data_IF_982187191689
#
_entry.id   IF_982187191689
#
_cell.length_a   1.000
_cell.length_b   1.000
_cell.length_c   1.000
_cell.angle_alpha   90.00
_cell.angle_beta   90.00
_cell.angle_gamma   90.00
#
_symmetry.space_group_name_H-M   'P 1'
#
loop_
_entity.id
_entity.type
_entity.pdbx_description
1 polymer ?
#
# COMPACT_ATOMS: atom_id res chain seq x y z
N UNK A 1 9.55 12.63 -3.59
CA UNK A 1 7.78 12.23 -4.01
C UNK A 1 7.10 13.61 -3.07
N UNK A 2 6.45 14.13 -4.07
CA UNK A 2 5.97 15.44 -3.37
C UNK A 2 4.79 15.51 -2.51
N UNK A 3 5.29 16.42 -1.27
CA UNK A 3 4.28 16.54 -0.45
C UNK A 3 3.09 16.06 -0.07
N UNK A 4 2.30 16.58 -1.02
CA UNK A 4 0.69 16.19 -1.74
C UNK A 4 0.79 14.55 -2.02
N UNK A 5 1.66 14.07 -2.39
CA UNK A 5 1.52 12.57 -2.80
C UNK A 5 1.88 11.73 -1.27
N UNK A 6 2.69 12.45 -0.60
CA UNK A 6 2.38 11.88 0.70
C UNK A 6 1.07 11.83 1.79
N UNK A 7 0.41 13.13 1.36
CA UNK A 7 -0.21 13.23 2.02
C UNK A 7 -1.53 12.54 1.84
N UNK A 8 -2.01 12.14 -0.05
CA UNK A 8 -2.64 11.44 -0.13
C UNK A 8 -2.54 9.95 0.08
N UNK A 9 -1.22 9.64 0.32
CA UNK A 9 -1.12 8.06 0.49
C UNK A 9 -1.64 7.91 2.37
N UNK A 10 -1.22 8.66 3.04
CA UNK A 10 -1.22 8.91 4.29
C UNK A 10 -3.24 9.18 4.87
N UNK A 11 -4.08 9.39 3.47
CA UNK A 11 -5.20 9.67 3.38
C UNK A 11 -5.71 8.12 3.06
N UNK A 12 -4.83 7.19 1.82
CA UNK A 12 -5.66 6.21 1.71
C UNK A 12 -5.47 5.35 3.31
N UNK A 13 -4.74 5.47 3.80
CA UNK A 13 -4.27 4.59 4.48
C UNK A 13 -5.14 4.54 6.11
N UNK A 14 -5.80 6.23 6.24
CA UNK A 14 -6.58 6.55 7.27
C UNK A 14 -7.91 5.63 6.90
N UNK A 15 -8.38 6.42 5.44
CA UNK A 15 -9.72 5.63 4.19
C UNK A 15 -9.69 3.89 4.60
N UNK A 16 -8.80 3.42 4.65
CA UNK A 16 -8.46 1.96 4.37
C UNK A 16 -8.86 1.43 6.07
N UNK A 17 -8.28 2.33 7.19
CA UNK A 17 -8.38 2.37 8.32
C UNK A 17 -9.44 2.54 9.06
N UNK A 18 -10.68 3.30 8.75
CA UNK A 18 -11.85 3.62 8.70
C UNK A 18 -12.83 2.96 8.31
N UNK A 19 -12.53 2.29 7.33
CA UNK A 19 -13.53 1.48 6.64
C UNK A 19 -13.52 0.00 6.78
N UNK A 20 -12.26 -0.24 7.99
CA UNK A 20 -12.27 -1.50 8.64
C UNK A 20 -11.82 -2.33 7.49
N UNK A 21 -10.85 -2.02 6.46
CA UNK A 21 -10.26 -2.95 5.29
C UNK A 21 -9.36 -4.20 5.95
N UNK A 22 -9.34 -5.30 4.91
CA UNK A 22 -8.22 -5.89 5.71
C UNK A 22 -6.80 -5.49 5.12
N UNK A 23 -5.79 -5.93 5.96
CA UNK A 23 -4.47 -5.95 5.35
C UNK A 23 -4.40 -6.12 3.87
N UNK A 24 -4.63 -7.25 2.89
CA UNK A 24 -4.69 -7.32 1.91
C UNK A 24 -5.56 -6.00 1.00
N UNK A 25 -6.44 -5.46 1.30
CA UNK A 25 -6.97 -4.90 0.87
C UNK A 25 -6.29 -3.41 0.94
N UNK A 26 -5.57 -3.25 2.16
CA UNK A 26 -4.95 -1.80 2.40
C UNK A 26 -3.95 -2.45 1.15
N UNK A 27 -3.31 -3.05 0.83
CA UNK A 27 -1.98 -3.31 0.24
C UNK A 27 -2.16 -3.23 -1.36
N UNK A 28 -3.44 -3.89 -1.49
CA UNK A 28 -4.20 -3.71 -2.71
C UNK A 28 -4.11 -2.38 -3.22
N UNK A 29 -4.92 -1.56 -2.31
CA UNK A 29 -4.98 -0.36 -2.62
C UNK A 29 -3.76 1.01 -2.88
N UNK A 30 -2.77 0.36 -2.33
CA UNK A 30 -1.56 1.15 -2.34
C UNK A 30 -0.90 0.80 -3.59
N UNK A 31 -1.02 -0.48 -4.00
CA UNK A 31 -0.02 -1.08 -5.33
C UNK A 31 -1.04 -0.39 -6.33
N UNK A 32 -1.92 -0.34 -6.26
CA UNK A 32 -2.98 0.33 -7.32
C UNK A 32 -2.93 1.23 -7.74
N UNK A 33 -2.96 2.48 -6.61
CA UNK A 33 -2.20 3.81 -6.50
C UNK A 33 -1.09 4.54 -7.32
N UNK A 34 -0.40 3.26 -6.55
CA UNK A 34 1.26 3.92 -7.15
C UNK A 34 1.41 3.00 -8.61
N UNK A 35 1.02 2.26 -8.98
CA UNK A 35 0.85 1.94 -10.39
C UNK A 35 0.28 3.03 -11.13
N UNK A 36 -0.65 3.82 -11.03
CA UNK A 36 -1.34 4.62 -11.25
C UNK A 36 -0.53 6.34 -11.50
N UNK A 37 0.17 6.57 -10.51
CA UNK A 37 1.37 7.58 -10.28
C UNK A 37 2.07 7.16 -11.16
N UNK A 38 3.16 5.99 -11.48
CA UNK A 38 4.11 5.51 -12.19
C UNK A 38 3.52 5.71 -13.53
N UNK A 39 2.76 5.35 -14.21
CA UNK A 39 2.33 5.93 -15.13
C UNK A 39 1.85 7.12 -15.86
N UNK A 40 1.47 7.68 -14.72
CA UNK A 40 0.98 9.78 -14.85
C UNK A 40 2.67 10.24 -15.28
N UNK A 41 3.26 9.72 -14.11
CA UNK A 41 4.70 10.41 -14.49
C UNK A 41 5.37 10.72 -15.65
N UNK A 42 5.15 9.83 -16.52
CA UNK A 42 5.23 9.12 -17.73
C UNK A 42 4.51 9.78 -18.93
N UNK A 43 3.68 10.20 -18.62
CA UNK A 43 2.92 10.74 -19.58
C UNK A 43 3.06 12.23 -19.69
N UNK A 44 3.62 13.06 -18.44
CA UNK A 44 3.71 14.45 -18.52
C UNK A 44 4.61 15.21 -19.18
N UNK A 45 5.75 14.21 -20.21
CA UNK A 45 6.22 14.62 -20.96
C UNK A 45 5.47 15.27 -22.37
N UNK A 46 4.32 15.28 -22.64
CA UNK A 46 2.98 14.88 -24.22
C UNK A 46 2.03 15.71 -25.09
N UNK A 47 1.13 16.41 -23.19
CA UNK A 47 0.17 16.88 -23.54
C UNK A 47 0.20 18.56 -23.21
N UNK A 48 0.39 19.93 -23.70
CA UNK A 48 -0.36 20.91 -23.27
C UNK A 48 -1.10 21.26 -24.22
N UNK A 49 -3.08 21.13 -23.32
CA UNK A 49 -3.76 22.14 -24.47
C UNK A 49 -4.95 21.32 -23.09
N UNK A 50 -5.16 22.55 -21.90
CA UNK A 50 -6.42 23.08 -21.82
C UNK A 50 -6.65 24.48 -20.76
N UNK A 51 -7.11 25.24 -20.75
CA UNK A 51 -7.35 26.53 -20.06
C UNK A 51 -7.62 26.34 -19.05
N UNK A 52 -7.72 26.22 -17.84
CA UNK A 52 -7.88 25.96 -16.30
C UNK A 52 -6.29 25.84 -15.05
N UNK A 53 -6.45 26.47 -14.17
CA UNK A 53 -5.08 26.31 -13.56
C UNK A 53 -4.45 24.48 -13.80
N UNK A 54 -3.44 24.87 -14.25
CA UNK A 54 -3.29 23.09 -14.33
C UNK A 54 -2.63 22.35 -13.05
N UNK A 55 -2.11 22.96 -11.93
CA UNK A 55 -2.16 22.33 -10.67
C UNK A 55 -3.65 22.03 -10.16
N UNK A 56 -4.48 22.74 -9.85
CA UNK A 56 -5.44 22.48 -8.91
C UNK A 56 -6.20 21.14 -9.91
N UNK A 57 -6.51 21.31 -11.29
CA UNK A 57 -7.16 20.22 -11.47
C UNK A 57 -5.96 18.79 -11.72
N UNK A 58 -5.18 18.80 -11.55
CA UNK A 58 -3.99 17.50 -10.97
C UNK A 58 -4.44 16.92 -9.90
N UNK A 59 -4.16 17.87 -8.60
CA UNK A 59 -4.66 17.50 -7.19
C UNK A 59 -5.98 16.77 -7.10
N UNK A 60 -6.88 17.31 -7.61
CA UNK A 60 -8.22 16.74 -7.19
C UNK A 60 -8.45 15.51 -8.66
N UNK A 61 -7.62 15.62 -9.17
CA UNK A 61 -7.70 14.25 -10.01
C UNK A 61 -7.05 13.09 -9.22
N UNK A 62 -5.80 13.56 -9.01
CA UNK A 62 -5.02 12.62 -7.59
C UNK A 62 -6.03 11.62 -6.90
N UNK A 63 -6.66 12.88 -6.09
CA UNK A 63 -7.44 12.85 -4.73
C UNK A 63 -9.08 12.02 -5.13
N UNK A 64 -9.30 12.02 -6.49
CA UNK A 64 -10.65 11.27 -6.96
C UNK A 64 -9.63 9.78 -7.54
N UNK A 65 -8.29 9.80 -7.63
CA UNK A 65 -8.00 8.50 -7.46
C UNK A 65 -7.76 7.67 -6.82
N UNK A 66 -7.04 8.50 -6.02
CA UNK A 66 -7.22 7.40 -4.58
C UNK A 66 -7.91 7.10 -4.18
N UNK A 67 -9.16 7.63 -4.13
CA UNK A 67 -10.41 7.08 -3.42
C UNK A 67 -11.13 5.58 -4.18
N UNK A 68 -10.96 6.30 -5.66
CA UNK A 68 -11.19 4.89 -7.01
C UNK A 68 -10.50 3.93 -6.55
N UNK A 69 -9.16 3.34 -6.22
CA UNK A 69 -8.16 2.73 -5.66
C UNK A 69 -8.70 2.31 -4.58
N UNK A 70 -9.24 2.37 -3.06
CA UNK A 70 -9.69 1.95 -2.05
C UNK A 70 -10.65 1.55 -2.41
N UNK A 71 -11.90 1.64 -3.39
CA UNK A 71 -13.12 1.47 -3.61
C UNK A 71 -13.17 0.16 -4.20
N UNK A 72 -12.15 0.05 -5.50
CA UNK A 72 -11.79 -1.13 -6.72
C UNK A 72 -11.09 -2.06 -5.40
N UNK A 73 -10.16 -1.81 -4.28
CA UNK A 73 -9.08 -2.61 -3.51
C UNK A 73 -10.37 -3.44 -2.89
N UNK A 74 -11.36 -2.67 -2.45
CA UNK A 74 -12.53 -3.45 -1.64
C UNK A 74 -13.43 -4.73 -2.73
N UNK A 75 -13.49 -4.38 -3.47
CA UNK A 75 -14.13 -5.37 -4.28
C UNK A 75 -13.06 -6.01 -5.40
N UNK A 76 -11.91 -6.24 -5.36
CA UNK A 76 -11.17 -7.18 -5.43
C UNK A 76 -10.84 -7.88 -4.58
N UNK A 77 -10.70 -7.98 -3.64
CA UNK A 77 -10.82 -8.60 -1.94
C UNK A 77 -11.70 -8.83 -1.53
N UNK A 78 -12.99 -8.62 -2.16
CA UNK A 78 -14.14 -9.16 -1.45
C UNK A 78 -14.48 -9.11 -0.32
N UNK A 79 -14.06 -7.96 -0.25
CA UNK A 79 -14.64 -6.62 1.26
C UNK A 79 -15.28 -5.71 0.41
N UNK A 80 -16.44 -5.79 -0.11
CA UNK A 80 -17.41 -4.67 -0.39
C UNK A 80 -17.81 -4.24 0.60
N UNK A 81 -17.77 -2.72 0.42
CA UNK A 81 -18.23 -1.70 0.93
C UNK A 81 -19.31 -1.00 -0.12
N UNK A 82 -20.15 0.21 0.50
CA UNK A 82 -20.95 0.78 -0.37
C UNK A 82 -20.40 1.67 -0.91
N UNK A 83 -20.16 2.36 -1.99
CA UNK A 83 -19.86 3.58 -2.26
C UNK A 83 -19.98 4.67 -2.27
N UNK A 84 -21.33 4.60 -0.87
CA UNK A 84 -21.82 5.71 -0.24
C UNK A 84 -20.53 6.11 1.45
N UNK A 85 -20.43 4.63 1.47
CA UNK A 85 -19.19 4.58 2.57
C UNK A 85 -17.72 5.17 2.38
N UNK A 86 -17.19 4.87 1.22
CA UNK A 86 -16.19 5.32 0.35
C UNK A 86 -16.30 6.65 0.33
N UNK A 87 -16.93 7.42 -0.20
CA UNK A 87 -17.29 8.85 -0.46
C UNK A 87 -17.93 9.82 0.82
N UNK A 88 -18.01 9.17 2.05
CA UNK A 88 -18.07 9.43 3.42
C UNK A 88 -16.90 9.74 3.85
N UNK A 89 -16.08 9.08 3.80
CA UNK A 89 -14.59 8.77 4.08
C UNK A 89 -13.92 9.74 3.42
N UNK A 90 -14.13 9.72 1.94
CA UNK A 90 -13.01 10.54 1.05
C UNK A 90 -13.34 11.98 1.64
N UNK A 91 -14.92 12.61 1.54
CA UNK A 91 -14.87 13.85 1.63
C UNK A 91 -14.70 14.41 3.38
N UNK A 92 -14.59 13.57 4.34
CA UNK A 92 -13.75 13.73 5.55
C UNK A 92 -12.81 13.95 5.45
N UNK A 93 -12.18 13.50 4.53
CA UNK A 93 -10.23 13.59 4.52
C UNK A 93 -9.78 14.63 3.77
N UNK A 94 -10.79 15.54 2.83
CA UNK A 94 -10.64 16.19 1.63
C UNK A 94 -11.22 17.18 2.36
N UNK A 95 -11.67 17.55 3.24
CA UNK A 95 -12.22 18.95 4.56
C UNK A 95 -10.77 19.64 4.77
N UNK A 96 -9.57 18.87 4.42
CA UNK A 96 -8.61 19.72 5.80
C UNK A 96 -7.12 20.25 4.95
N UNK A 97 -7.95 20.87 3.26
CA UNK A 97 -6.68 21.32 3.00
C UNK A 97 -6.43 22.69 3.41
N UNK A 98 -6.98 23.29 4.76
CA UNK A 98 -6.75 24.67 5.04
C UNK A 98 -6.29 24.80 6.41
N UNK A 99 -6.09 23.04 7.27
CA UNK A 99 -5.80 23.72 8.88
C UNK A 99 -5.13 22.65 9.05
N UNK A 100 -3.38 23.45 9.94
CA UNK A 100 -2.36 22.72 10.71
C UNK A 100 -3.13 20.94 10.90
N UNK A 101 -2.53 19.63 10.48
CA UNK A 101 -2.73 18.75 10.30
C UNK A 101 -2.72 17.68 11.61
N UNK A 102 -3.64 17.80 12.68
CA UNK A 102 -4.19 16.76 13.59
C UNK A 102 -4.69 16.08 13.98
N UNK A 103 -6.42 16.86 13.83
CA UNK A 103 -7.34 16.67 14.59
C UNK A 103 -8.13 16.00 13.35
N UNK A 104 -8.65 14.90 12.86
CA UNK A 104 -9.74 14.86 11.92
C UNK A 104 -11.77 15.25 12.50
N UNK A 105 -11.85 16.32 12.13
CA UNK A 105 -12.83 16.66 12.79
C UNK A 105 -13.81 15.71 12.11
N UNK A 106 -14.31 14.47 12.85
CA UNK A 106 -15.41 13.68 12.58
C UNK A 106 -16.56 14.43 12.56
N UNK A 107 -17.34 15.43 11.62
CA UNK A 107 -18.64 15.57 11.49
C UNK A 107 -19.83 14.60 12.07
N UNK A 108 -19.72 15.00 12.96
CA UNK A 108 -21.20 13.92 13.66
C UNK A 108 -22.34 13.55 12.82
N UNK A 109 -22.35 14.22 11.61
CA UNK A 109 -23.68 14.41 10.20
C UNK A 109 -23.17 13.94 9.63
N UNK A 110 -24.32 12.67 9.09
CA UNK A 110 -23.77 11.69 7.51
C UNK A 110 -23.93 13.07 6.51
N UNK A 111 -23.29 13.20 5.41
CA UNK A 111 -23.32 13.99 4.38
C UNK A 111 -24.68 13.53 3.95
N UNK A 112 -25.30 15.03 3.79
CA UNK A 112 -26.72 14.96 2.64
C UNK A 112 -26.42 14.30 0.86
N UNK A 113 -27.42 14.19 1.07
CA UNK A 113 -27.52 13.42 -0.33
C UNK A 113 -28.01 14.84 -1.80
N UNK A 114 -27.01 15.49 -1.30
CA UNK A 114 -27.02 16.84 -2.26
C UNK A 114 -26.16 16.16 -3.29
N UNK A 115 -26.09 17.76 -4.14
CA UNK A 115 -25.51 17.58 -5.61
C UNK A 115 -23.92 17.43 -5.72
N UNK A 116 -23.25 17.49 -4.55
CA UNK A 116 -21.84 17.45 -4.74
C UNK A 116 -21.89 16.17 -4.20
N UNK A 117 -22.66 15.26 -3.36
CA UNK A 117 -22.54 13.66 -3.29
C UNK A 117 -23.07 13.09 -4.88
N UNK A 118 -23.62 13.44 -6.00
CA UNK A 118 -24.12 13.01 -6.75
C UNK A 118 -22.70 13.11 -7.95
N UNK A 119 -22.13 14.26 -8.17
CA UNK A 119 -21.05 14.65 -8.33
C UNK A 119 -19.84 13.75 -8.37
N UNK A 120 -19.52 13.42 -6.86
CA UNK A 120 -18.65 12.76 -6.26
C UNK A 120 -18.74 11.40 -6.52
N UNK A 121 -19.95 10.81 -6.56
CA UNK A 121 -20.00 9.38 -7.01
C UNK A 121 -19.90 9.13 -8.72
N UNK A 122 -19.93 9.95 -8.92
CA UNK A 122 -19.83 10.37 -10.67
C UNK A 122 -18.36 10.02 -11.08
N UNK A 123 -17.41 10.86 -10.34
CA UNK A 123 -15.91 11.10 -10.22
C UNK A 123 -15.30 9.79 -9.95
N UNK A 124 -15.80 9.17 -8.45
CA UNK A 124 -15.06 7.85 -7.84
C UNK A 124 -15.63 6.88 -9.06
N UNK A 125 -16.70 6.58 -9.74
CA UNK A 125 -17.15 5.36 -10.51
C UNK A 125 -16.09 5.58 -12.15
N UNK A 126 -16.12 6.95 -12.99
CA UNK A 126 -15.41 7.54 -13.97
C UNK A 126 -13.71 7.08 -13.32
N UNK A 127 -13.37 7.43 -12.03
CA UNK A 127 -11.71 7.42 -11.89
C UNK A 127 -11.34 6.04 -11.67
N UNK A 128 -12.39 4.90 -11.37
CA UNK A 128 -11.91 3.42 -10.88
C UNK A 128 -12.01 2.75 -12.63
N UNK A 129 -12.93 2.95 -13.55
CA UNK A 129 -13.10 2.91 -14.98
C UNK A 129 -11.27 3.77 -15.25
N UNK A 130 -11.08 4.78 -15.47
CA UNK A 130 -9.73 5.14 -15.96
C UNK A 130 -8.31 4.15 -15.03
N UNK A 131 -8.73 4.30 -13.73
CA UNK A 131 -7.66 3.24 -13.32
C UNK A 131 -6.75 1.85 -13.86
N UNK A 132 -8.45 1.19 -14.08
CA UNK A 132 -8.70 0.04 -14.51
C UNK A 132 -7.91 -0.11 -16.07
N UNK A 133 -7.96 0.85 -16.73
CA UNK A 133 -7.68 0.98 -18.27
C UNK A 133 -6.18 1.82 -17.92
N UNK A 134 -5.43 2.64 -17.23
CA UNK A 134 -4.08 2.89 -16.93
C UNK A 134 -3.32 1.91 -16.54
N UNK A 135 -3.97 1.01 -15.72
CA UNK A 135 -3.37 -0.81 -15.87
C UNK A 135 -3.23 -1.58 -16.31
N UNK A 136 -4.22 -1.36 -17.46
CA UNK A 136 -4.56 -2.41 -18.49
C UNK A 136 -4.83 -3.34 -17.96
N UNK A 137 -6.25 -3.56 -17.06
CA UNK A 137 -7.00 -4.52 -16.46
C UNK A 137 -5.95 -5.44 -15.86
N UNK A 138 -4.97 -5.35 -15.61
CA UNK A 138 -3.73 -5.79 -14.73
C UNK A 138 -3.88 -6.20 -13.10
N UNK A 139 -5.24 -6.74 -12.08
CA UNK A 139 -5.68 -6.53 -11.27
C UNK A 139 -4.71 -7.13 -10.22
N UNK A 140 -3.76 -8.28 -11.08
CA UNK A 140 -3.11 -9.74 -10.28
C UNK A 140 -2.01 -8.74 -9.13
N UNK A 141 -2.65 -9.25 -7.85
CA UNK A 141 -1.41 -8.51 -7.10
C UNK A 141 -0.77 -9.46 -6.07
N UNK A 142 -0.19 -9.51 -5.79
CA UNK A 142 1.12 -10.78 -4.68
C UNK A 142 1.08 -9.65 -3.62
N UNK A 143 0.64 -10.49 -2.45
CA UNK A 143 1.27 -10.32 -1.19
C UNK A 143 2.40 -10.80 -0.50
N UNK A 144 3.20 -9.58 -0.03
CA UNK A 144 4.20 -10.18 0.74
C UNK A 144 4.06 -10.72 2.03
N UNK A 145 2.76 -10.49 2.43
CA UNK A 145 2.26 -10.77 3.69
C UNK A 145 2.19 -12.63 3.72
N UNK A 146 1.66 -13.17 3.03
CA UNK A 146 1.80 -14.93 2.73
C UNK A 146 2.81 -15.10 2.41
N UNK A 147 3.47 -14.66 2.16
CA UNK A 147 5.15 -15.08 1.41
C UNK A 147 6.23 -14.79 2.74
N UNK A 148 5.85 -14.01 3.60
CA UNK A 148 6.42 -13.62 5.10
C UNK A 148 6.31 -15.14 5.94
N UNK A 149 4.86 -15.35 6.07
CA UNK A 149 4.05 -16.51 6.64
C UNK A 149 4.52 -17.60 6.76
N UNK A 150 4.79 -18.06 5.02
CA UNK A 150 4.72 -19.29 4.48
C UNK A 150 6.34 -20.04 5.02
N UNK A 151 7.19 -18.61 4.46
CA UNK A 151 8.32 -18.86 5.09
C UNK A 151 9.12 -18.98 6.34
N UNK A 152 8.42 -18.25 7.01
CA UNK A 152 8.16 -18.74 8.60
C UNK A 152 7.99 -19.60 9.03
N UNK A 153 6.94 -20.12 8.55
CA UNK A 153 6.25 -21.32 8.93
C UNK A 153 7.45 -22.72 8.75
N UNK A 154 8.25 -22.34 7.37
CA UNK A 154 9.27 -23.89 7.35
C UNK A 154 10.20 -23.83 7.80
N UNK A 155 10.51 -22.47 7.96
CA UNK A 155 11.81 -21.94 9.34
C UNK A 155 12.08 -22.60 10.58
N UNK A 156 10.60 -22.52 11.01
CA UNK A 156 10.15 -22.96 12.47
C UNK A 156 10.12 -24.77 12.43
N UNK A 157 9.30 -25.16 11.22
CA UNK A 157 8.53 -26.62 11.50
C UNK A 157 10.33 -27.05 10.87
N UNK A 158 10.90 -26.95 10.07
CA UNK A 158 12.48 -27.15 9.34
C UNK A 158 13.47 -27.19 10.75
N UNK A 159 13.00 -26.77 12.00
CA UNK A 159 13.80 -26.50 12.97
C UNK A 159 15.54 -25.84 12.79
N UNK A 160 14.97 -24.82 11.49
CA UNK A 160 16.36 -24.00 11.52
C UNK A 160 16.56 -22.99 12.31
N UNK A 161 15.05 -22.12 13.16
CA UNK A 161 15.05 -21.32 13.85
C UNK A 161 14.40 -21.99 15.36
N UNK A 162 14.87 -21.83 16.41
CA UNK A 162 14.12 -22.43 17.54
C UNK A 162 13.80 -20.99 18.19
N UNK A 163 12.50 -21.28 18.68
CA UNK A 163 12.34 -20.01 19.14
C UNK A 163 11.11 -19.66 20.33
N UNK A 164 10.75 -19.34 20.95
CA UNK A 164 9.40 -19.51 21.82
C UNK A 164 8.25 -18.18 21.09
N UNK A 165 7.39 -19.01 21.86
CA UNK A 165 6.09 -18.60 20.65
C UNK A 165 5.70 -17.00 20.83
N UNK A 166 6.39 -16.26 22.27
CA UNK A 166 6.32 -15.21 21.83
C UNK A 166 7.54 -14.32 21.42
N UNK A 167 8.72 -14.87 21.48
CA UNK A 167 9.46 -14.11 20.54
C UNK A 167 9.04 -14.68 18.81
N UNK A 168 8.27 -15.77 18.35
CA UNK A 168 8.23 -15.76 17.01
C UNK A 168 6.99 -14.93 16.84
N UNK A 169 5.68 -14.38 17.17
CA UNK A 169 4.89 -13.62 17.25
C UNK A 169 5.43 -12.15 17.13
N UNK A 170 6.55 -11.91 18.04
CA UNK A 170 7.07 -10.38 17.73
C UNK A 170 7.29 -10.60 16.48
N UNK A 171 8.53 -11.59 15.65
CA UNK A 171 9.16 -11.50 14.92
C UNK A 171 8.18 -11.27 13.58
N UNK A 172 6.66 -11.97 13.39
CA UNK A 172 5.75 -11.43 12.67
C UNK A 172 4.84 -9.60 12.99
N UNK A 173 4.92 -9.68 14.23
CA UNK A 173 4.03 -8.29 14.15
C UNK A 173 5.78 -7.07 13.55
N UNK A 174 7.10 -7.66 13.81
CA UNK A 174 7.71 -6.28 13.10
C UNK A 174 7.64 -6.61 11.76
N UNK A 175 7.56 -7.88 11.12
CA UNK A 175 7.71 -7.77 9.62
C UNK A 175 6.04 -7.25 8.88
N UNK A 176 5.41 -6.99 9.88
CA UNK A 176 3.84 -6.36 9.18
C UNK A 176 4.23 -4.67 9.79
N UNK A 177 5.11 -4.30 11.08
CA UNK A 177 5.40 -2.68 11.13
C UNK A 177 6.05 -2.80 9.62
N UNK A 178 7.22 -3.13 9.45
CA UNK A 178 8.40 -2.57 8.31
C UNK A 178 7.16 -2.79 7.17
N UNK A 179 6.08 -3.78 6.83
CA UNK A 179 5.09 -3.77 5.78
C UNK A 179 4.46 -2.19 5.27
N UNK A 180 3.84 -2.01 6.82
CA UNK A 180 3.16 -0.90 6.82
C UNK A 180 3.84 0.46 6.24
N UNK A 181 5.42 0.28 6.91
CA UNK A 181 6.28 1.44 6.43
C UNK A 181 6.24 1.37 4.62
N UNK A 182 6.48 0.54 4.19
CA UNK A 182 6.99 0.35 2.95
C UNK A 182 5.47 0.02 1.93
N UNK A 183 4.55 -0.24 2.55
CA UNK A 183 3.55 0.63 1.64
C UNK A 183 3.74 2.28 0.67
N UNK A 184 4.17 3.12 1.92
CA UNK A 184 4.27 4.25 1.10
C UNK A 184 5.20 4.27 0.26
N UNK A 185 6.41 3.79 0.13
CA UNK A 185 7.05 3.57 -0.81
C UNK A 185 6.84 3.01 -2.65
N UNK A 186 7.01 4.00 -3.46
CA UNK A 186 6.61 3.26 -4.82
C UNK A 186 7.39 2.24 -5.49
N UNK A 187 8.26 2.14 -4.98
CA UNK A 187 9.39 1.72 -5.41
C UNK A 187 9.44 0.22 -4.83
N UNK A 188 9.14 -0.27 -3.39
CA UNK A 188 8.76 -1.64 -2.74
C UNK A 188 7.78 -1.86 -3.40
N UNK A 189 6.36 -1.07 -3.34
CA UNK A 189 5.17 -1.45 -4.11
C UNK A 189 5.19 -2.11 -5.42
N UNK A 190 5.72 -1.66 -6.28
CA UNK A 190 5.77 -1.61 -8.01
C UNK A 190 6.84 -2.03 -8.58
N UNK A 191 7.99 -2.24 -8.38
CA UNK A 191 9.56 -2.40 -8.87
C UNK A 191 10.11 -3.43 -7.81
N UNK A 192 9.90 -3.76 -6.74
CA UNK A 192 9.91 -5.03 -6.08
C UNK A 192 8.82 -6.99 -6.36
N UNK A 193 9.79 -7.44 -6.55
CA UNK A 193 8.49 -8.85 -6.47
C UNK A 193 7.98 -8.60 -5.32
N UNK A 194 6.60 -9.69 -5.06
CA UNK A 194 6.09 -9.21 -3.57
C UNK A 194 7.27 -10.81 -2.62
N UNK A 195 7.65 -11.77 -2.86
CA UNK A 195 8.74 -12.84 -2.96
C UNK A 195 9.46 -12.08 -2.37
N UNK A 196 10.82 -11.33 -3.45
CA UNK A 196 11.74 -11.00 -2.69
C UNK A 196 11.45 -9.99 -1.81
N UNK A 197 10.44 -9.06 -1.63
CA UNK A 197 9.92 -7.96 -0.96
C UNK A 197 9.67 -8.68 0.70
N UNK A 198 8.84 -9.79 1.10
CA UNK A 198 8.61 -11.08 1.60
C UNK A 198 9.96 -11.41 2.94
N UNK A 199 10.97 -11.77 1.49
CA UNK A 199 11.99 -12.37 2.30
C UNK A 199 13.14 -10.81 2.59
N UNK A 200 13.20 -9.94 1.97
CA UNK A 200 13.84 -8.60 2.72
C UNK A 200 12.85 -8.24 4.18
N UNK A 201 12.17 -8.05 4.24
CA UNK A 201 11.20 -8.16 5.68
C UNK A 201 11.54 -8.94 6.62
N UNK A 202 11.48 -10.42 6.20
CA UNK A 202 11.66 -10.91 7.37
C UNK A 202 13.26 -11.19 7.87
N UNK A 203 14.46 -10.95 6.46
CA UNK A 203 15.32 -10.68 7.12
C UNK A 203 15.48 -9.86 8.14
N UNK A 204 15.25 -8.58 7.94
CA UNK A 204 14.76 -7.27 8.51
C UNK A 204 14.34 -7.82 10.15
N UNK A 205 13.34 -8.44 10.72
CA UNK A 205 12.80 -8.72 11.16
C UNK A 205 13.52 -9.75 12.15
N UNK A 206 14.17 -10.55 11.45
CA UNK A 206 15.28 -12.06 12.01
C UNK A 206 16.78 -11.20 12.70
N UNK A 207 17.23 -10.12 11.93
CA UNK A 207 18.01 -9.35 12.79
C UNK A 207 17.67 -8.27 13.48
N UNK A 208 16.91 -7.86 13.76
CA UNK A 208 15.86 -7.05 14.64
C UNK A 208 15.80 -8.02 16.69
N UNK A 209 15.65 -8.88 15.97
CA UNK A 209 15.52 -10.18 17.23
C UNK A 209 16.69 -10.55 17.32
N UNK A 210 17.68 -10.24 16.62
CA UNK A 210 19.07 -11.09 17.19
C UNK A 210 19.21 -12.74 16.33
N UNK A 211 18.08 -13.05 15.58
CA UNK A 211 18.62 -14.33 15.12
C UNK A 211 19.35 -14.61 13.38
N UNK A 212 19.64 -13.91 12.73
CA UNK A 212 20.94 -14.02 11.88
C UNK A 212 21.82 -14.81 11.94
N UNK A 213 21.96 -14.81 12.96
CA UNK A 213 23.63 -15.11 13.22
C UNK A 213 23.60 -16.58 13.73
N UNK A 214 22.02 -17.14 13.78
CA UNK A 214 22.49 -18.78 14.71
C UNK A 214 22.64 -19.71 13.72
N UNK A 215 23.84 -20.66 13.95
CA UNK A 215 24.28 -21.50 13.16
C UNK A 215 23.27 -22.58 12.30
N UNK A 216 22.61 -22.53 12.78
CA UNK A 216 20.92 -23.00 11.71
C UNK A 216 21.14 -22.11 10.33
N UNK A 217 20.91 -20.92 10.50
CA UNK A 217 20.38 -20.00 9.14
C UNK A 217 21.99 -19.43 8.48
N UNK A 218 23.15 -19.71 9.21
CA UNK A 218 24.13 -19.49 8.63
C UNK A 218 24.54 -20.30 7.20
N UNK A 219 25.02 -19.92 5.80
CA UNK A 219 24.53 -20.89 4.91
C UNK A 219 23.72 -21.45 4.17
N UNK A 220 22.23 -20.95 4.61
CA UNK A 220 21.19 -21.24 4.22
C UNK A 220 20.48 -20.20 3.46
N UNK A 221 19.97 -20.45 1.92
CA UNK A 221 20.01 -19.71 1.38
C UNK A 221 18.15 -19.62 1.35
N UNK A 222 17.42 -19.79 2.61
CA UNK A 222 16.41 -19.62 2.59
C UNK A 222 14.86 -19.17 1.97
N UNK A 223 15.58 -17.95 1.14
CA UNK A 223 15.11 -17.05 0.15
C UNK A 223 14.81 -17.69 -1.25
N UNK A 224 16.22 -18.71 -1.68
CA UNK A 224 15.79 -19.41 -3.02
C UNK A 224 14.18 -20.19 -2.71
N UNK A 225 13.78 -20.90 -1.16
CA UNK A 225 12.61 -21.48 -1.50
C UNK A 225 11.25 -21.10 -2.38
N UNK A 226 11.56 -19.85 -2.54
CA UNK A 226 10.45 -18.67 -2.93
C UNK A 226 10.50 -18.17 -4.43
N UNK A 227 12.02 -18.81 -4.77
CA UNK A 227 12.36 -18.48 -6.61
C UNK A 227 13.02 -16.60 -6.68
N UNK A 228 13.39 -16.34 -5.53
CA UNK A 228 14.45 -15.39 -5.10
C UNK A 228 15.71 -15.47 -4.90
N UNK A 229 16.42 -14.99 -6.32
CA UNK A 229 17.89 -14.73 -6.44
C UNK A 229 18.80 -14.08 -5.59
N UNK A 230 19.49 -14.55 -4.95
CA UNK A 230 20.40 -13.84 -3.98
C UNK A 230 20.66 -12.31 -4.48
N UNK A 231 20.43 -11.93 -5.27
CA UNK A 231 21.12 -10.58 -6.70
C UNK A 231 19.63 -9.38 -5.85
N UNK A 232 18.73 -10.57 -6.34
CA UNK A 232 17.26 -9.43 -5.78
C UNK A 232 16.99 -9.61 -4.28
N UNK A 233 17.26 -10.55 -3.46
CA UNK A 233 17.43 -10.96 -2.24
C UNK A 233 17.80 -8.93 -0.83
N UNK A 234 19.48 -9.42 -1.88
CA UNK A 234 20.07 -7.96 -1.26
C UNK A 234 19.36 -6.60 -1.42
N UNK A 235 18.95 -6.59 -3.21
CA UNK A 235 18.70 -5.57 -3.56
C UNK A 235 17.49 -5.11 -2.87
N UNK A 236 16.47 -5.90 -2.54
CA UNK A 236 15.26 -5.35 -1.64
C UNK A 236 15.50 -5.54 -0.72
N UNK A 237 16.37 -5.85 0.85
CA UNK A 237 16.69 -5.51 1.63
C UNK A 237 17.56 -4.17 1.96
N UNK A 238 18.68 -3.84 0.79
CA UNK A 238 19.12 -2.39 0.51
C UNK A 238 18.33 -1.40 0.50
N UNK A 239 17.11 -1.88 -0.54
CA UNK A 239 15.45 -0.31 -0.42
C UNK A 239 15.08 -0.80 0.52
N UNK A 240 14.54 -1.60 0.89
CA UNK A 240 13.75 -1.67 2.68
C UNK A 240 14.54 -0.88 3.66
N UNK A 241 16.05 -0.94 3.67
CA UNK A 241 16.12 -0.64 5.22
C UNK A 241 15.95 0.67 4.68
N UNK A 242 16.43 1.13 3.50
CA UNK A 242 16.45 3.23 3.21
C UNK A 242 15.25 3.81 3.57
N UNK A 243 14.47 3.06 3.29
CA UNK A 243 12.45 3.76 3.93
C UNK A 243 12.34 3.40 5.03
N UNK A 244 13.49 2.69 6.08
CA UNK A 244 13.01 2.81 7.52
C UNK A 244 13.66 4.27 7.95
N UNK A 245 12.54 4.62 8.49
CA UNK A 245 13.34 6.35 9.34
C UNK A 245 12.56 6.36 10.12
#
# INVERSE_FOLDING_TARGET
MDDYTNNLLSKIYVACHTLAISTEARWTAFVLFHRCLNVHSKSSSNTSTCHSNPGDNRKQRLANLASASVFLACKLSNETRRIRDVINVHQMLSFDDTADTTVIHLQDQPPLLDETYWETKAHVVKHEQDLLRIIGFNVTIEFPHRIVVAIWEELVQGQFVQCSKETSYSIIQSCWKYLNDVMFSSICTTSLRASALGCALLSLALEEHGLNDTENLEGLNWYEWVDVTRHEFHHAVNVVSKTKT
#
